data_IF_129327465432
#
_entry.id   IF_129327465432
#
_cell.length_a   1.000
_cell.length_b   1.000
_cell.length_c   1.000
_cell.angle_alpha   90.00
_cell.angle_beta   90.00
_cell.angle_gamma   90.00
#
_symmetry.space_group_name_H-M   'P 1'
#
loop_
_entity.id
_entity.type
_entity.pdbx_description
1 polymer ?
#
# COMPACT_ATOMS: atom_id res chain seq x y z
N UNK A 1 -59.14 -11.16 -31.85
CA UNK A 1 -57.61 -11.16 -31.85
C UNK A 1 -57.14 -10.06 -32.65
N UNK A 2 -56.78 -9.08 -31.70
CA UNK A 2 -56.04 -7.96 -32.17
C UNK A 2 -54.64 -7.80 -31.90
N UNK A 3 -53.90 -8.20 -32.93
CA UNK A 3 -52.78 -7.70 -33.52
C UNK A 3 -52.25 -6.44 -33.34
N UNK A 4 -51.37 -6.40 -32.09
CA UNK A 4 -50.55 -4.70 -31.82
C UNK A 4 -49.16 -4.96 -32.18
N UNK A 5 -49.18 -4.11 -33.50
CA UNK A 5 -47.82 -3.59 -34.41
C UNK A 5 -46.62 -3.22 -33.41
N UNK A 6 -45.85 -3.47 -32.33
CA UNK A 6 -44.56 -2.80 -31.84
C UNK A 6 -43.66 -1.89 -32.54
N UNK A 7 -43.57 -0.77 -32.85
CA UNK A 7 -42.31 0.29 -33.75
C UNK A 7 -41.31 -0.12 -32.65
N UNK A 8 -40.18 -0.21 -33.43
CA UNK A 8 -39.18 0.23 -32.98
C UNK A 8 -38.57 1.32 -33.26
N UNK A 9 -38.58 2.33 -32.41
CA UNK A 9 -37.43 3.38 -32.61
C UNK A 9 -36.14 3.10 -32.18
N UNK A 10 -35.34 3.19 -33.50
CA UNK A 10 -34.29 3.09 -33.45
C UNK A 10 -33.49 4.72 -33.40
N UNK A 11 -32.85 5.07 -32.20
CA UNK A 11 -32.57 6.24 -31.44
C UNK A 11 -30.74 6.25 -32.28
N UNK A 12 -30.92 6.89 -33.07
CA UNK A 12 -29.68 7.28 -34.01
C UNK A 12 -29.11 8.47 -33.00
N UNK A 13 -27.76 7.96 -31.92
CA UNK A 13 -27.21 8.81 -31.44
C UNK A 13 -26.35 9.93 -32.30
N UNK A 14 -26.66 10.59 -32.68
CA UNK A 14 -25.37 11.90 -33.81
C UNK A 14 -24.64 11.91 -32.75
N UNK A 15 -23.06 11.52 -33.18
CA UNK A 15 -22.00 11.78 -32.59
C UNK A 15 -21.89 13.22 -33.16
N UNK A 16 -21.47 14.24 -32.18
CA UNK A 16 -21.13 15.42 -32.84
C UNK A 16 -19.51 16.26 -32.96
N UNK A 17 -19.45 16.36 -34.20
CA UNK A 17 -17.87 16.24 -34.64
C UNK A 17 -17.07 17.14 -33.87
N UNK A 18 -15.96 16.61 -33.37
CA UNK A 18 -14.84 17.46 -32.83
C UNK A 18 -14.05 16.96 -31.52
N UNK A 19 -14.81 16.47 -30.45
CA UNK A 19 -14.39 15.75 -29.26
C UNK A 19 -13.22 14.41 -29.87
N UNK A 20 -12.05 14.37 -29.47
CA UNK A 20 -11.50 13.50 -29.51
C UNK A 20 -11.74 12.39 -28.30
N UNK A 21 -12.04 11.63 -28.44
CA UNK A 21 -12.41 10.55 -27.76
C UNK A 21 -11.09 10.12 -27.11
N UNK A 22 -10.71 10.82 -25.98
CA UNK A 22 -9.71 10.58 -25.05
C UNK A 22 -10.24 9.14 -25.31
N UNK A 23 -9.23 8.02 -25.13
CA UNK A 23 -9.32 6.58 -25.02
C UNK A 23 -9.70 6.38 -23.52
N UNK A 24 -10.49 6.08 -22.76
CA UNK A 24 -10.38 5.58 -21.40
C UNK A 24 -9.47 4.57 -21.36
N UNK A 25 -8.30 4.49 -20.19
CA UNK A 25 -7.09 4.32 -20.17
C UNK A 25 -7.58 2.32 -19.52
N UNK A 26 -8.70 1.42 -20.05
CA UNK A 26 -8.91 0.35 -19.21
C UNK A 26 -8.15 -0.77 -19.43
N UNK A 27 -7.02 -0.24 -18.30
CA UNK A 27 -6.12 -1.44 -17.72
C UNK A 27 -6.78 -2.76 -17.47
N UNK A 28 -6.51 -3.76 -19.13
CA UNK A 28 -7.33 -4.85 -19.51
C UNK A 28 -7.12 -6.20 -18.40
N UNK A 29 -6.42 -5.93 -16.97
CA UNK A 29 -5.99 -6.96 -16.19
C UNK A 29 -6.55 -6.96 -15.24
N UNK A 30 -7.81 -6.75 -14.48
CA UNK A 30 -8.62 -6.89 -13.50
C UNK A 30 -10.44 -7.70 -14.14
N UNK A 31 -10.91 -8.24 -13.15
CA UNK A 31 -12.39 -8.70 -13.23
C UNK A 31 -13.00 -7.37 -12.70
N UNK A 32 -14.11 -7.10 -13.64
CA UNK A 32 -15.44 -5.63 -13.52
C UNK A 32 -15.71 -5.62 -12.34
N UNK A 33 -15.19 -6.34 -11.45
CA UNK A 33 -16.22 -6.58 -9.88
C UNK A 33 -14.80 -5.45 -9.09
N UNK A 34 -13.85 -5.19 -9.14
CA UNK A 34 -12.40 -4.81 -8.74
C UNK A 34 -13.18 -3.20 -9.49
N UNK A 35 -13.13 -2.05 -8.09
CA UNK A 35 -12.91 -0.76 -8.45
C UNK A 35 -11.68 -0.90 -7.73
N UNK A 36 -11.04 0.06 -8.88
CA UNK A 36 -10.32 0.64 -9.20
C UNK A 36 -9.96 1.70 -7.79
N UNK A 37 -8.70 1.93 -6.95
CA UNK A 37 -8.60 2.53 -5.88
C UNK A 37 -8.76 4.35 -6.27
N UNK A 38 -8.77 5.46 -5.73
CA UNK A 38 -8.76 6.80 -6.27
C UNK A 38 -7.38 7.25 -5.25
N UNK A 39 -7.06 6.23 -4.56
CA UNK A 39 -5.58 6.34 -4.19
C UNK A 39 -4.38 5.32 -4.85
N UNK A 40 -3.17 5.40 -5.05
CA UNK A 40 -1.62 4.96 -5.45
C UNK A 40 -1.21 4.88 -4.31
N UNK A 41 0.06 3.70 -3.96
CA UNK A 41 1.19 3.98 -3.35
C UNK A 41 2.21 4.81 -4.01
N UNK A 42 3.43 5.58 -3.59
CA UNK A 42 4.60 5.84 -4.21
C UNK A 42 5.60 5.25 -4.15
N UNK A 43 6.67 4.26 -4.74
CA UNK A 43 7.86 4.02 -4.74
C UNK A 43 8.88 5.21 -3.43
N UNK A 44 9.51 4.36 -2.24
CA UNK A 44 10.43 5.17 -1.49
C UNK A 44 10.99 6.88 -1.88
N UNK A 45 10.87 7.71 -1.49
CA UNK A 45 11.50 8.80 -1.25
C UNK A 45 12.53 9.04 -0.71
N UNK A 46 13.64 8.25 -0.50
CA UNK A 46 14.93 8.31 0.32
C UNK A 46 15.10 9.97 0.13
N UNK A 47 15.32 10.85 1.21
CA UNK A 47 16.30 11.71 1.31
C UNK A 47 17.53 11.93 2.03
N UNK A 48 19.09 12.02 0.96
CA UNK A 48 19.72 12.70 2.14
C UNK A 48 19.81 13.07 2.57
N UNK A 49 20.58 12.93 4.12
CA UNK A 49 20.53 13.77 5.13
C UNK A 49 21.87 14.51 5.29
N UNK A 50 21.71 15.49 5.39
CA UNK A 50 22.96 16.62 5.06
C UNK A 50 24.36 16.13 6.56
N UNK A 51 23.85 15.66 7.20
CA UNK A 51 24.71 15.65 8.79
C UNK A 51 24.10 14.33 8.99
N UNK A 52 25.13 12.81 8.99
CA UNK A 52 25.40 11.95 8.97
C UNK A 52 26.03 11.43 10.65
N UNK A 53 25.36 12.72 11.65
CA UNK A 53 26.07 12.54 12.50
C UNK A 53 25.29 12.46 14.11
N UNK A 54 24.59 11.46 13.83
CA UNK A 54 23.72 10.36 15.03
C UNK A 54 23.66 8.99 14.47
N UNK A 55 24.19 8.15 16.14
CA UNK A 55 24.05 6.97 16.17
C UNK A 55 23.02 5.52 15.81
N UNK A 56 22.25 6.57 15.26
CA UNK A 56 20.69 5.75 14.65
C UNK A 56 21.12 5.56 13.29
N UNK A 57 20.70 4.28 12.76
CA UNK A 57 20.67 4.22 11.56
C UNK A 57 19.71 3.96 10.29
N UNK A 58 19.15 5.04 11.34
CA UNK A 58 17.55 6.05 10.68
C UNK A 58 17.98 7.00 9.62
N UNK A 59 17.35 6.65 8.39
CA UNK A 59 17.06 7.59 7.46
C UNK A 59 15.53 8.20 6.57
N UNK A 60 16.00 9.63 6.32
CA UNK A 60 14.54 10.27 5.57
C UNK A 60 13.89 9.35 5.07
N UNK A 61 12.48 9.59 4.89
CA UNK A 61 11.56 9.57 3.57
C UNK A 61 10.56 10.39 3.63
N UNK A 62 10.35 11.43 2.68
CA UNK A 62 9.20 12.00 2.05
C UNK A 62 7.47 11.48 2.10
N UNK A 63 7.47 10.22 1.99
CA UNK A 63 6.06 9.06 2.48
C UNK A 63 6.15 7.73 2.99
N UNK A 64 7.65 7.60 3.39
CA UNK A 64 7.57 6.26 3.91
C UNK A 64 8.11 6.59 5.55
N UNK A 65 7.04 5.28 6.28
CA UNK A 65 7.96 5.67 7.84
C UNK A 65 7.94 4.03 7.91
N UNK A 66 9.04 3.22 8.55
CA UNK A 66 8.98 1.93 8.94
C UNK A 66 10.24 1.38 8.91
N UNK A 67 10.53 0.15 8.41
CA UNK A 67 11.51 -0.87 8.12
C UNK A 67 11.58 -1.36 6.79
N UNK A 68 12.77 -1.29 6.57
CA UNK A 68 13.28 -1.50 5.13
C UNK A 68 14.46 -2.89 4.97
N UNK A 69 14.58 -4.02 4.65
CA UNK A 69 15.21 -4.76 4.71
C UNK A 69 15.81 -4.74 2.97
N UNK A 70 17.33 -4.43 2.74
CA UNK A 70 18.06 -4.64 1.68
C UNK A 70 18.49 -5.66 1.61
N UNK A 71 18.23 -6.47 0.04
CA UNK A 71 19.05 -7.92 0.15
C UNK A 71 18.63 -8.46 -1.84
N UNK A 72 18.61 -10.01 -1.19
CA UNK A 72 18.43 -10.70 -3.28
C UNK A 72 17.51 -11.84 -2.75
N UNK A 73 16.50 -12.16 -3.62
CA UNK A 73 15.48 -13.12 -3.46
C UNK A 73 14.55 -13.36 -1.75
N UNK A 74 14.14 -11.85 -1.81
CA UNK A 74 12.94 -11.99 -1.34
C UNK A 74 11.76 -12.36 -1.94
N UNK A 75 11.09 -13.14 -1.68
CA UNK A 75 9.68 -13.80 -2.22
C UNK A 75 8.18 -13.20 -1.14
N UNK A 76 8.37 -13.66 -0.15
CA UNK A 76 7.47 -13.51 1.23
C UNK A 76 7.63 -12.16 2.05
N UNK A 77 6.85 -11.24 2.40
CA UNK A 77 7.00 -10.75 3.65
C UNK A 77 5.14 -10.76 3.88
N UNK A 78 5.56 -11.18 5.02
CA UNK A 78 4.48 -10.52 6.63
C UNK A 78 4.55 -9.93 7.75
N UNK A 79 3.47 -9.61 8.32
CA UNK A 79 2.99 -8.85 9.20
C UNK A 79 1.69 -8.62 9.69
N UNK A 80 1.45 -8.11 11.10
CA UNK A 80 0.32 -8.18 11.75
C UNK A 80 -0.21 -6.76 12.63
N UNK A 81 -1.38 -6.39 12.47
CA UNK A 81 -1.11 -4.68 13.11
C UNK A 81 -2.66 -5.03 14.35
N UNK A 82 -2.57 -4.19 14.57
CA UNK A 82 -4.07 -3.95 15.39
C UNK A 82 -4.11 -2.35 14.74
N UNK A 83 -5.50 -2.80 14.37
CA UNK A 83 -6.23 -1.37 13.62
C UNK A 83 -5.85 0.04 14.41
N UNK A 84 -5.72 0.98 14.31
CA UNK A 84 -5.51 2.54 15.42
C UNK A 84 -6.45 2.88 15.36
N UNK A 85 -6.82 4.10 16.46
CA UNK A 85 -8.10 4.62 16.28
C UNK A 85 -6.73 5.68 15.95
N UNK A 86 -7.75 6.55 14.79
CA UNK A 86 -7.07 7.84 14.39
C UNK A 86 -7.93 9.02 14.26
N UNK A 87 -6.92 10.23 14.27
CA UNK A 87 -7.43 11.61 14.73
C UNK A 87 -6.73 12.79 13.70
N UNK A 88 -7.50 13.60 13.25
CA UNK A 88 -7.01 14.43 12.47
C UNK A 88 -7.66 15.49 11.74
N UNK A 89 -7.44 16.35 10.63
CA UNK A 89 -8.15 17.28 9.81
C UNK A 89 -8.86 16.42 8.74
N UNK A 90 -9.94 16.81 8.36
CA UNK A 90 -10.97 16.02 7.00
C UNK A 90 -10.09 15.92 5.89
N UNK A 91 -9.86 14.66 5.38
CA UNK A 91 -9.27 14.55 4.38
C UNK A 91 -7.51 13.78 4.49
N UNK A 92 -6.76 13.90 5.81
CA UNK A 92 -5.83 13.17 6.42
C UNK A 92 -5.83 11.92 6.49
N UNK A 93 -4.80 11.44 5.84
CA UNK A 93 -5.24 9.44 5.89
C UNK A 93 -3.42 8.92 6.26
N UNK A 94 -3.38 7.63 6.35
CA UNK A 94 -2.26 7.31 5.96
C UNK A 94 -2.54 5.31 5.84
N UNK A 95 -1.80 4.89 5.09
CA UNK A 95 -1.85 3.59 5.02
C UNK A 95 -0.75 2.76 5.89
N UNK A 96 -1.06 1.29 6.21
CA UNK A 96 0.32 0.34 6.57
C UNK A 96 0.01 -1.08 6.09
N UNK A 97 1.14 -1.15 5.66
CA UNK A 97 1.70 -2.11 4.29
C UNK A 97 2.13 -3.15 4.82
N UNK A 98 2.54 -4.25 4.24
CA UNK A 98 3.60 -4.98 3.57
C UNK A 98 3.55 -5.18 2.67
N UNK A 99 5.34 -5.01 1.86
CA UNK A 99 5.39 -5.08 0.26
C UNK A 99 6.87 -6.00 0.09
N UNK A 100 7.38 -6.09 -1.18
CA UNK A 100 8.38 -6.42 -2.14
C UNK A 100 8.70 -5.12 -2.74
N UNK A 101 10.11 -4.70 -2.81
CA UNK A 101 10.42 -3.50 -3.54
C UNK A 101 9.81 -2.48 -2.99
N UNK A 102 10.20 -0.89 -4.63
CA UNK A 102 10.16 -0.25 -3.96
C UNK A 102 10.87 0.86 -3.76
N UNK A 103 12.03 0.48 -2.92
CA UNK A 103 12.78 0.89 -2.06
C UNK A 103 14.14 1.18 -3.31
N UNK A 104 14.89 0.65 -3.01
CA UNK A 104 16.10 0.41 -4.01
C UNK A 104 15.88 -0.10 -5.37
N UNK A 105 14.63 -0.66 -5.85
CA UNK A 105 14.29 -1.26 -6.55
C UNK A 105 12.98 -0.27 -7.40
N UNK A 106 12.99 0.59 -7.98
CA UNK A 106 12.04 1.82 -8.12
C UNK A 106 10.87 1.11 -9.11
N UNK A 107 11.52 0.27 -9.79
CA UNK A 107 10.22 -0.21 -10.77
C UNK A 107 9.14 -1.08 -10.67
N UNK A 108 9.10 -1.89 -9.68
CA UNK A 108 7.85 -2.57 -9.11
C UNK A 108 7.49 -2.53 -7.99
N UNK A 109 6.27 -2.09 -7.12
CA UNK A 109 5.77 -3.26 -5.61
C UNK A 109 5.17 -4.01 -5.94
N UNK A 110 5.26 -5.20 -5.00
CA UNK A 110 4.04 -5.83 -4.76
C UNK A 110 3.53 -5.74 -3.14
N UNK A 111 2.62 -5.29 -3.12
CA UNK A 111 2.02 -4.81 -1.54
C UNK A 111 0.69 -5.02 -1.20
N UNK A 112 0.37 -5.19 -0.18
CA UNK A 112 -0.99 -5.18 0.66
C UNK A 112 -1.03 -4.87 2.10
N UNK A 113 -2.06 -3.50 1.95
CA UNK A 113 -2.35 -3.34 3.53
C UNK A 113 -4.02 -2.41 3.37
N UNK A 114 -4.04 -1.94 4.06
CA UNK A 114 -5.43 -1.18 5.18
C UNK A 114 -4.70 0.31 4.89
N UNK A 115 -5.88 1.27 4.81
CA UNK A 115 -5.60 1.98 4.63
C UNK A 115 -6.66 3.12 5.69
N UNK A 116 -6.11 4.51 6.61
CA UNK A 116 -7.54 5.11 7.29
C UNK A 116 -7.60 6.09 7.47
N UNK A 117 -8.26 7.07 7.26
CA UNK A 117 -8.84 8.39 7.50
C UNK A 117 -9.43 8.95 8.32
N UNK A 118 -9.41 9.90 8.93
CA UNK A 118 -9.59 11.38 10.06
C UNK A 118 -11.17 10.90 9.89
N UNK A 119 -12.21 10.92 8.62
CA UNK A 119 -13.49 10.29 9.29
C UNK A 119 -14.11 9.23 9.78
N UNK A 120 -12.67 8.36 9.93
CA UNK A 120 -12.99 6.94 10.55
C UNK A 120 -13.23 5.53 9.52
N UNK A 121 -13.19 6.00 8.46
CA UNK A 121 -13.69 5.25 6.76
C UNK A 121 -11.91 4.60 7.02
N UNK A 122 -12.17 3.02 6.57
CA UNK A 122 -11.27 2.03 6.06
C UNK A 122 -11.46 1.51 4.67
N UNK A 123 -10.20 0.97 4.00
CA UNK A 123 -9.93 0.59 3.07
C UNK A 123 -8.64 -0.58 2.88
N UNK A 124 -9.21 -1.82 2.86
CA UNK A 124 -8.23 -2.70 2.19
C UNK A 124 -8.12 -3.26 1.10
N UNK A 125 -6.56 -3.02 0.45
CA UNK A 125 -6.23 -2.98 -0.91
C UNK A 125 -5.07 -3.94 -0.75
N UNK A 126 -4.84 -4.42 -2.62
CA UNK A 126 -3.56 -5.01 -3.00
C UNK A 126 -3.28 -4.11 -4.36
N UNK A 127 -1.79 -4.32 -4.80
CA UNK A 127 -1.29 -3.07 -5.44
C UNK A 127 0.06 -3.67 -6.37
N UNK A 128 -0.02 -3.56 -7.63
CA UNK A 128 1.20 -4.21 -8.14
C UNK A 128 1.49 -3.15 -8.59
N UNK A 129 2.73 -2.10 -8.23
CA UNK A 129 3.32 -0.68 -9.15
C UNK A 129 3.84 -1.09 -10.51
N UNK A 130 3.35 -0.40 -11.52
CA UNK A 130 2.55 1.11 -11.58
C UNK A 130 1.58 0.90 -12.14
N UNK A 131 0.65 -0.16 -11.91
CA UNK A 131 -0.73 -0.52 -12.01
C UNK A 131 -1.38 0.09 -10.75
N UNK A 132 -2.95 0.50 -10.56
CA UNK A 132 -3.49 1.08 -9.49
C UNK A 132 -3.54 0.41 -8.53
N UNK A 133 -3.55 0.77 -7.08
CA UNK A 133 -4.42 -0.10 -5.77
C UNK A 133 -5.51 -0.42 -6.42
N UNK A 134 -6.48 -1.54 -6.06
CA UNK A 134 -7.56 -2.17 -6.20
C UNK A 134 -8.34 -2.72 -4.64
N UNK A 135 -9.63 -2.04 -4.39
CA UNK A 135 -9.93 -2.52 -3.05
C UNK A 135 -10.36 -3.96 -2.87
N UNK A 136 -10.05 -5.08 -1.61
CA UNK A 136 -10.89 -5.52 -1.61
C UNK A 136 -12.41 -5.12 -0.64
N UNK A 137 -13.52 -5.71 -1.35
CA UNK A 137 -14.49 -5.04 -0.88
C UNK A 137 -15.70 -5.44 -0.16
N UNK A 138 -15.18 -6.64 0.34
CA UNK A 138 -15.82 -7.46 1.41
C UNK A 138 -14.85 -8.12 2.21
N UNK A 139 -14.27 -6.94 2.90
CA UNK A 139 -13.47 -7.17 4.22
C UNK A 139 -13.76 -6.36 5.12
N UNK A 140 -14.36 -6.45 6.18
CA UNK A 140 -14.60 -5.29 7.13
C UNK A 140 -13.43 -5.24 8.26
N UNK A 141 -13.29 -3.48 8.85
CA UNK A 141 -12.40 -3.31 9.17
C UNK A 141 -12.76 -2.52 10.26
N UNK A 142 -12.52 -2.89 11.55
CA UNK A 142 -12.51 -1.40 12.79
C UNK A 142 -11.42 -1.68 13.52
N UNK A 143 -11.59 -0.22 14.38
CA UNK A 143 -10.43 0.05 14.73
C UNK A 143 -10.43 -1.08 16.47
N UNK A 144 -9.25 -1.84 16.48
CA UNK A 144 -9.00 -2.98 17.35
C UNK A 144 -8.60 -3.87 16.77
N UNK A 145 -9.38 -4.47 15.61
CA UNK A 145 -8.70 -5.63 14.69
C UNK A 145 -7.63 -6.20 14.78
N UNK A 146 -7.15 -7.33 14.60
CA UNK A 146 -5.91 -7.46 13.98
C UNK A 146 -6.01 -8.12 12.66
N UNK A 147 -5.17 -7.70 12.02
CA UNK A 147 -5.09 -7.47 10.66
C UNK A 147 -3.75 -8.29 10.34
N UNK A 148 -3.68 -9.27 9.67
CA UNK A 148 -2.31 -10.13 8.89
C UNK A 148 -2.27 -9.91 7.60
N UNK A 149 -1.04 -9.42 7.61
CA UNK A 149 -1.14 -8.89 5.89
C UNK A 149 0.30 -9.91 5.19
N UNK A 150 0.50 -10.42 4.12
CA UNK A 150 1.12 -11.10 3.60
C UNK A 150 1.16 -11.17 2.10
N UNK A 151 2.20 -11.08 1.40
CA UNK A 151 2.62 -11.04 0.43
C UNK A 151 3.87 -12.06 -0.14
N UNK A 152 3.18 -12.77 -1.21
CA UNK A 152 4.14 -14.23 -1.97
C UNK A 152 4.41 -13.74 -3.30
N UNK A 153 5.93 -13.76 -3.48
CA UNK A 153 5.96 -13.42 -4.77
C UNK A 153 6.48 -15.19 -5.43
N UNK A 154 6.02 -15.71 -6.19
CA UNK A 154 6.36 -16.83 -6.72
C UNK A 154 7.07 -16.60 -8.12
N UNK A 155 7.02 -15.54 -9.04
CA UNK A 155 8.31 -15.07 -9.82
C UNK A 155 8.06 -13.66 -9.52
N UNK A 156 8.75 -12.84 -10.09
CA UNK A 156 9.35 -11.73 -10.51
C UNK A 156 8.14 -10.44 -11.45
N UNK A 157 7.24 -11.87 -11.65
CA UNK A 157 6.33 -11.51 -12.30
C UNK A 157 4.63 -12.27 -12.01
N UNK A 158 4.54 -12.41 -10.83
CA UNK A 158 3.65 -13.20 -10.44
C UNK A 158 3.56 -13.46 -8.93
N UNK A 159 2.62 -13.12 -8.33
CA UNK A 159 2.45 -13.18 -7.02
C UNK A 159 1.26 -13.72 -6.77
N UNK A 160 1.10 -12.86 -4.99
CA UNK A 160 -0.19 -12.95 -3.90
C UNK A 160 0.26 -12.13 -2.80
N UNK A 161 -1.20 -11.42 -3.18
CA UNK A 161 -1.35 -10.69 -1.88
C UNK A 161 -2.85 -10.83 -0.81
N UNK A 162 -2.10 -11.10 0.14
CA UNK A 162 -3.55 -11.40 1.53
C UNK A 162 -3.94 -10.79 2.35
N UNK A 163 -4.82 -10.86 2.76
CA UNK A 163 -4.99 -9.82 3.97
C UNK A 163 -6.03 -10.78 4.68
N UNK A 164 -6.07 -10.85 6.44
CA UNK A 164 -6.82 -11.76 7.61
C UNK A 164 -7.09 -10.97 8.29
N UNK A 165 -8.30 -10.62 8.39
CA UNK A 165 -8.93 -10.36 9.85
C UNK A 165 -8.76 -11.01 10.75
N UNK A 166 -7.96 -11.62 11.51
CA UNK A 166 -7.70 -12.70 12.68
C UNK A 166 -8.73 -12.45 13.70
N UNK A 167 -9.44 -10.97 14.02
CA UNK A 167 -10.62 -10.73 14.58
C UNK A 167 -11.82 -11.36 14.46
N UNK A 168 -12.19 -11.40 13.31
CA UNK A 168 -13.77 -11.51 12.70
C UNK A 168 -13.07 -12.69 11.44
N UNK A 169 -12.29 -13.39 11.43
CA UNK A 169 -11.44 -14.26 10.72
C UNK A 169 -12.21 -14.52 9.41
N UNK A 170 -11.90 -13.36 9.09
CA UNK A 170 -12.19 -12.76 7.22
C UNK A 170 -10.92 -12.91 6.52
N UNK A 171 -11.08 -13.29 4.92
CA UNK A 171 -9.62 -13.92 4.76
C UNK A 171 -10.11 -13.15 3.01
N UNK A 172 -8.84 -12.10 2.76
CA UNK A 172 -9.29 -11.90 1.32
C UNK A 172 -7.81 -11.94 0.90
N UNK A 173 -7.99 -12.43 -0.92
CA UNK A 173 -6.54 -12.74 -1.56
C UNK A 173 -6.92 -12.52 -2.75
N UNK A 174 -6.17 -11.82 -3.16
CA UNK A 174 -5.56 -11.43 -5.26
C UNK A 174 -4.30 -12.11 -5.69
N UNK A 175 -4.47 -12.86 -6.76
CA UNK A 175 -3.56 -13.21 -7.21
C UNK A 175 -3.11 -12.73 -8.64
N UNK A 176 -1.54 -12.27 -8.65
CA UNK A 176 -1.49 -11.60 -10.15
C UNK A 176 -0.99 -12.64 -11.08
N UNK A 177 -1.35 -12.54 -12.19
CA UNK A 177 -0.89 -13.82 -12.95
C UNK A 177 -0.34 -13.16 -14.18
N UNK A 178 -0.21 -11.45 -14.54
CA UNK A 178 0.10 -10.84 -15.30
C UNK A 178 0.20 -9.82 -14.76
N UNK A 179 1.36 -9.26 -14.63
CA UNK A 179 1.43 -7.80 -13.93
C UNK A 179 2.38 -6.72 -14.90
N UNK A 180 2.08 -5.62 -14.38
CA UNK A 180 2.67 -4.13 -15.36
C UNK A 180 4.44 -4.09 -15.48
N UNK A 181 4.77 -4.46 -14.29
CA UNK A 181 6.36 -4.80 -14.10
C UNK A 181 7.14 -6.18 -13.91
N UNK A 182 8.43 -5.92 -13.61
CA UNK A 182 8.75 -7.24 -12.67
C UNK A 182 9.76 -6.54 -11.51
N UNK A 183 9.44 -7.54 -10.52
CA UNK A 183 10.65 -6.85 -9.39
C UNK A 183 12.00 -7.37 -9.45
N UNK A 184 12.51 -6.65 -8.73
CA UNK A 184 13.49 -6.93 -8.35
C UNK A 184 14.19 -8.44 -7.49
N UNK A 185 12.77 -8.39 -6.04
CA UNK A 185 13.25 -9.03 -4.71
C UNK A 185 14.36 -8.86 -4.29
N UNK A 186 14.32 -7.30 -3.83
CA UNK A 186 15.71 -6.79 -3.41
C UNK A 186 15.43 -5.93 -1.88
N UNK A 187 14.23 -5.76 -1.95
CA UNK A 187 13.23 -4.88 -0.75
C UNK A 187 12.38 -5.54 0.08
N UNK A 188 12.18 -5.71 1.28
CA UNK A 188 11.14 -6.42 1.88
C UNK A 188 10.91 -5.38 2.95
N UNK A 189 9.46 -4.85 3.21
CA UNK A 189 9.37 -3.66 4.13
C UNK A 189 8.06 -3.74 4.99
N UNK A 190 7.95 -3.49 5.74
CA UNK A 190 6.47 -2.76 6.71
C UNK A 190 6.68 -1.42 6.84
N UNK A 191 5.73 -0.74 6.35
CA UNK A 191 5.68 0.71 5.56
C UNK A 191 4.51 1.47 6.47
N UNK A 192 4.32 2.19 7.18
CA UNK A 192 3.44 3.18 6.80
C UNK A 192 3.41 4.30 6.26
N UNK A 193 2.59 5.07 5.34
CA UNK A 193 2.53 5.87 3.96
C UNK A 193 1.52 7.01 3.74
N UNK A 194 2.41 8.00 3.93
CA UNK A 194 1.40 9.00 3.70
C UNK A 194 1.13 9.45 1.61
N UNK A 195 0.51 8.36 1.25
CA UNK A 195 0.47 7.93 -0.03
C UNK A 195 -0.43 9.06 -0.88
N UNK A 196 -0.36 8.70 -2.33
CA UNK A 196 -1.04 9.62 -3.19
C UNK A 196 -2.63 9.11 -3.80
N UNK A 197 -3.12 10.17 -3.59
CA UNK A 197 -4.53 10.43 -3.76
C UNK A 197 -4.71 11.76 -4.45
N UNK A 198 -5.87 11.45 -5.72
CA UNK A 198 -6.50 12.60 -6.39
C UNK A 198 -4.71 13.47 -7.05
N UNK A 199 -4.06 12.77 -7.47
CA UNK A 199 -2.45 13.60 -7.89
C UNK A 199 -2.09 14.06 -6.92
N UNK A 200 -2.25 14.00 -5.50
CA UNK A 200 -1.08 15.16 -4.57
C UNK A 200 -1.10 13.53 -3.17
N UNK A 201 -0.16 14.31 -2.35
CA UNK A 201 0.18 13.43 -1.15
C UNK A 201 -0.63 13.30 0.02
N UNK A 202 -1.27 12.49 0.28
CA UNK A 202 -2.37 12.67 1.48
C UNK A 202 -0.86 13.56 3.03
N UNK A 203 -2.33 14.53 3.54
CA UNK A 203 -1.42 14.84 4.78
C UNK A 203 -2.12 13.84 5.78
N UNK A 204 -0.65 13.02 6.32
CA UNK A 204 -0.68 12.10 7.46
C UNK A 204 -1.46 12.46 8.40
N UNK A 205 -2.59 11.44 8.49
CA UNK A 205 -3.22 11.46 9.78
C UNK A 205 -2.37 11.12 11.42
N UNK A 206 -3.00 11.37 12.16
CA UNK A 206 -2.67 10.91 13.86
C UNK A 206 -3.40 9.77 13.88
N UNK A 207 -2.10 8.67 13.62
CA UNK A 207 -2.45 7.38 13.84
C UNK A 207 -1.99 6.77 15.21
N UNK A 208 -2.01 7.60 16.13
CA UNK A 208 -0.69 7.32 17.47
C UNK A 208 0.16 6.71 17.41
N UNK A 209 0.07 4.96 17.39
CA UNK A 209 1.08 4.28 17.06
C UNK A 209 0.76 3.37 16.18
N UNK A 210 1.64 2.44 15.21
CA UNK A 210 1.26 1.28 14.24
C UNK A 210 2.24 0.27 14.74
N UNK A 211 2.10 -1.14 15.20
CA UNK A 211 3.14 -1.54 15.45
C UNK A 211 2.94 -2.74 14.75
N UNK A 212 3.75 -3.50 13.54
CA UNK A 212 3.53 -4.61 12.75
C UNK A 212 4.34 -5.79 13.59
N UNK A 213 3.41 -6.50 14.34
CA UNK A 213 4.20 -7.59 15.08
C UNK A 213 4.20 -9.19 13.62
N UNK A 214 4.78 -9.93 14.66
CA UNK A 214 4.99 -11.70 14.22
C UNK A 214 5.68 -10.77 12.06
N UNK A 215 6.67 -9.69 12.52
CA UNK A 215 7.22 -9.54 11.15
C UNK A 215 8.30 -10.40 10.71
N UNK A 216 8.07 -10.88 9.42
CA UNK A 216 8.74 -11.83 9.00
C UNK A 216 9.34 -11.65 7.36
N UNK A 217 9.97 -12.03 7.09
CA UNK A 217 10.64 -11.88 5.31
C UNK A 217 11.32 -13.51 5.00
N UNK A 218 10.69 -13.68 4.61
CA UNK A 218 11.18 -15.34 3.37
C UNK A 218 11.94 -14.81 2.32
N UNK A 219 12.92 -15.77 2.00
CA UNK A 219 13.75 -15.91 0.74
C UNK A 219 14.29 -16.83 0.24
N UNK A 220 15.34 -16.87 -0.79
CA UNK A 220 16.68 -17.40 -0.73
C UNK A 220 17.37 -17.99 0.14
N UNK A 221 17.86 -17.10 1.04
CA UNK A 221 18.16 -16.83 2.05
C UNK A 221 17.88 -17.97 3.24
N UNK A 222 16.71 -18.44 3.14
CA UNK A 222 15.77 -18.59 4.25
C UNK A 222 14.35 -17.37 5.02
N UNK A 223 14.13 -17.53 6.31
CA UNK A 223 12.95 -16.76 6.94
C UNK A 223 13.93 -16.06 8.04
N UNK A 224 14.05 -14.83 7.90
CA UNK A 224 14.15 -13.77 8.91
C UNK A 224 13.39 -12.14 9.84
N UNK A 225 13.43 -12.34 10.53
CA UNK A 225 12.72 -11.08 10.80
C UNK A 225 13.14 -9.70 10.87
N UNK A 226 12.71 -8.44 11.30
CA UNK A 226 13.15 -6.79 10.69
C UNK A 226 14.57 -6.44 10.93
N UNK A 227 14.90 -7.31 11.88
CA UNK A 227 16.69 -6.71 12.53
C UNK A 227 17.17 -6.80 11.55
N UNK A 228 18.17 -5.68 11.49
CA UNK A 228 18.89 -5.37 10.89
C UNK A 228 18.45 -4.36 9.12
N UNK A 229 16.90 -4.48 9.53
CA UNK A 229 16.21 -3.35 8.77
C UNK A 229 17.30 -2.30 8.60
N UNK A 230 17.28 -0.92 7.58
CA UNK A 230 17.48 0.14 7.13
C UNK A 230 15.83 0.95 8.46
N UNK A 231 16.02 1.54 8.85
CA UNK A 231 14.76 2.83 9.48
C UNK A 231 14.57 3.95 8.86
N UNK A 232 13.05 3.75 8.23
CA UNK A 232 12.62 5.27 7.43
C UNK A 232 11.66 6.04 8.90
N UNK A 233 11.83 7.02 8.57
CA UNK A 233 11.28 8.33 9.60
C UNK A 233 10.76 9.06 8.59
N UNK A 234 9.11 9.36 8.43
CA UNK A 234 8.23 10.03 7.20
C UNK A 234 9.26 11.80 7.82
N UNK A 235 9.92 12.16 7.21
CA UNK A 235 9.79 13.99 7.14
C UNK A 235 10.11 13.85 5.66
N UNK A 236 9.34 15.34 5.77
CA UNK A 236 9.38 16.08 4.00
C UNK A 236 10.57 17.27 4.01
N UNK A 237 11.22 17.10 4.88
CA UNK A 237 12.04 18.27 4.66
C UNK A 237 13.55 17.92 5.34
N UNK A 238 13.92 16.73 5.31
CA UNK A 238 15.32 15.72 5.17
C UNK A 238 15.59 16.11 7.20
N UNK A 239 14.72 15.96 8.16
CA UNK A 239 14.53 15.81 9.21
C UNK A 239 14.46 16.89 10.13
N UNK A 240 14.27 18.29 9.64
CA UNK A 240 14.04 19.55 10.29
C UNK A 240 12.59 19.37 10.97
N UNK A 241 11.59 18.57 9.79
CA UNK A 241 10.14 18.36 10.19
C UNK A 241 10.33 16.62 10.36
N UNK A 242 10.05 16.08 11.55
CA UNK A 242 10.03 14.65 11.49
C UNK A 242 8.17 14.66 11.83
N UNK A 243 7.58 13.58 11.09
CA UNK A 243 5.92 13.56 11.05
C UNK A 243 5.81 11.87 11.47
N UNK A 244 6.63 11.34 11.57
CA UNK A 244 6.67 10.10 12.17
C UNK A 244 7.68 9.40 12.22
N UNK A 245 8.03 8.37 13.62
CA UNK A 245 9.15 8.16 13.64
C UNK A 245 9.15 6.47 13.73
N UNK A 246 10.02 5.45 13.32
CA UNK A 246 10.22 4.24 13.44
C UNK A 246 11.31 3.20 13.70
N UNK A 247 10.89 1.90 14.76
CA UNK A 247 11.55 1.89 15.08
C UNK A 247 11.57 -0.23 14.75
N UNK A 248 12.38 -0.80 15.57
CA UNK A 248 12.52 -2.15 15.19
C UNK A 248 13.24 -2.74 16.52
N UNK A 249 12.53 -3.99 17.03
CA UNK A 249 12.90 -4.26 18.07
C UNK A 249 12.37 -5.81 17.97
N UNK A 250 13.61 -6.82 18.37
CA UNK A 250 12.80 -8.49 18.14
C UNK A 250 11.95 -9.04 16.45
N UNK A 251 10.81 -9.27 16.55
CA UNK A 251 9.89 -9.31 15.16
C UNK A 251 8.74 -8.38 14.85
N UNK A 252 9.30 -6.92 15.82
CA UNK A 252 7.91 -6.08 15.67
C UNK A 252 9.07 -4.71 14.75
N UNK A 253 8.10 -3.81 13.92
CA UNK A 253 8.30 -2.50 13.33
C UNK A 253 7.72 -1.81 14.24
N UNK A 254 7.86 -0.70 14.69
CA UNK A 254 7.15 0.58 15.30
C UNK A 254 6.69 1.42 14.51
N UNK A 255 5.93 1.88 14.58
CA UNK A 255 5.98 3.59 13.58
C UNK A 255 4.91 4.50 14.23
N UNK A 256 5.43 5.30 15.00
CA UNK A 256 4.60 6.28 15.66
C UNK A 256 4.32 7.67 15.49
N UNK A 257 3.56 8.07 15.10
CA UNK A 257 2.92 9.64 14.70
C UNK A 257 3.59 10.52 15.75
N UNK A 258 4.72 11.70 15.38
CA UNK A 258 5.23 12.48 16.00
C UNK A 258 4.83 13.74 15.30
N UNK A 259 4.11 14.79 14.46
CA UNK A 259 3.62 15.44 13.68
C UNK A 259 2.80 16.23 14.95
N UNK A 260 3.27 17.71 15.01
CA UNK A 260 2.82 18.45 15.86
C UNK A 260 1.36 19.45 15.19
#
# INVERSE_FOLDING_TARGET
MRFTLFLAVASVVAAAPGRKLIPRDTSPLVPRSARRARYSSAPNQRLSSVDSVNDSNVEYSGNWGGAVKIGSGYNQVEGTIIVPEVSGASGSAASTWVGIDGDTCQTAILQTGVSFYADGSFNAWYEWIPDYAYNFNNFDISVGDEIKMSVDASSKTKGVATLENLTTNQKVTHTFTNTPSTLCETNAEWIVEAFQENGSQVTLVDFGTVTFTDASVSGSGGTSGPQGADILDISPDQGETVLAQASVSGSSVTVEYVGN
#
